data_IF_325945105818
#
_entry.id   IF_325945105818
#
_cell.length_a   1.000
_cell.length_b   1.000
_cell.length_c   1.000
_cell.angle_alpha   90.00
_cell.angle_beta   90.00
_cell.angle_gamma   90.00
#
_symmetry.space_group_name_H-M   'P 1'
#
loop_
_entity.id
_entity.type
_entity.pdbx_description
1 polymer ?
#
# COMPACT_ATOMS: atom_id res chain seq x y z
N UNK A 1 -3.28 10.82 9.82
CA UNK A 1 -1.72 10.88 9.63
C UNK A 1 -1.46 11.24 8.54
N UNK A 2 0.04 11.70 7.91
CA UNK A 2 0.81 12.83 7.15
C UNK A 2 1.46 12.22 6.01
N UNK A 3 2.15 12.85 5.22
CA UNK A 3 3.30 11.73 4.25
C UNK A 3 4.29 11.39 4.97
N UNK A 4 4.97 12.00 6.30
CA UNK A 4 6.04 11.83 7.47
C UNK A 4 5.57 10.45 7.85
N UNK A 5 4.44 10.16 8.04
CA UNK A 5 4.06 8.48 9.23
C UNK A 5 4.06 7.46 7.89
N UNK A 6 3.58 7.98 6.86
CA UNK A 6 3.88 6.86 5.12
C UNK A 6 5.33 6.69 5.34
N UNK A 7 5.88 7.78 4.99
CA UNK A 7 7.32 7.44 4.21
C UNK A 7 8.50 6.56 5.89
N UNK A 8 7.71 6.59 6.91
CA UNK A 8 8.47 5.98 7.98
C UNK A 8 7.97 5.02 8.06
N UNK A 9 6.81 4.42 8.32
CA UNK A 9 6.22 3.31 7.97
C UNK A 9 6.52 2.32 6.97
N UNK A 10 6.82 3.57 5.89
CA UNK A 10 7.04 2.09 4.63
C UNK A 10 8.74 2.09 4.89
N UNK A 11 9.38 2.79 4.98
CA UNK A 11 10.90 2.72 5.18
C UNK A 11 11.23 1.72 6.19
N UNK A 12 10.61 1.55 6.69
CA UNK A 12 10.94 0.14 8.21
C UNK A 12 10.51 -0.78 7.63
N UNK A 13 10.18 -1.36 6.47
CA UNK A 13 9.78 -2.73 5.67
C UNK A 13 10.99 -3.52 5.26
N UNK A 14 11.18 -4.34 5.06
CA UNK A 14 12.75 -5.01 4.74
C UNK A 14 12.67 -4.24 3.00
N UNK A 15 14.23 -3.86 2.47
CA UNK A 15 14.55 -3.58 1.70
C UNK A 15 14.09 -2.40 0.43
N UNK A 16 13.02 -1.93 1.55
CA UNK A 16 12.45 -0.37 0.76
C UNK A 16 13.03 0.58 0.80
N UNK A 17 13.57 1.39 -0.07
CA UNK A 17 13.74 2.69 -0.47
C UNK A 17 12.74 3.74 -0.86
N UNK A 18 13.31 4.85 -1.12
CA UNK A 18 12.23 6.33 -1.78
C UNK A 18 12.78 7.22 -2.75
N UNK A 19 12.18 6.65 -3.57
CA UNK A 19 12.87 7.58 -5.22
C UNK A 19 11.03 8.58 -5.09
N UNK A 20 11.58 9.43 -6.22
CA UNK A 20 10.31 10.28 -6.84
C UNK A 20 9.64 9.07 -8.03
N UNK A 21 8.72 9.42 -8.01
CA UNK A 21 7.80 8.65 -9.06
C UNK A 21 6.94 9.98 -9.74
N UNK A 22 6.81 10.25 -11.11
CA UNK A 22 5.78 10.80 -11.26
C UNK A 22 5.58 12.29 -10.43
N UNK A 23 6.68 13.00 -9.84
CA UNK A 23 6.86 14.01 -9.01
C UNK A 23 6.32 14.00 -7.43
N UNK A 24 5.88 12.96 -7.38
CA UNK A 24 5.65 12.38 -6.06
C UNK A 24 6.49 10.95 -4.90
N UNK A 25 7.01 11.08 -3.77
CA UNK A 25 7.58 10.29 -3.15
C UNK A 25 6.74 9.18 -3.52
N UNK A 26 7.86 8.20 -3.76
CA UNK A 26 7.23 6.21 -4.06
C UNK A 26 8.28 5.47 -3.34
N UNK A 27 7.72 4.53 -2.48
CA UNK A 27 8.57 3.45 -1.52
C UNK A 27 8.91 2.51 -3.01
N UNK A 28 9.56 1.74 -2.61
CA UNK A 28 10.06 0.64 -3.57
C UNK A 28 10.85 -0.99 -2.92
N UNK A 29 10.67 -1.80 -3.07
CA UNK A 29 11.81 -2.58 -3.10
C UNK A 29 11.97 -2.99 -4.30
N UNK A 30 11.65 -4.65 -5.02
CA UNK A 30 11.87 -4.62 -6.42
C UNK A 30 10.79 -3.95 -7.83
N UNK A 31 9.52 -3.92 -6.71
CA UNK A 31 8.51 -3.12 -7.37
C UNK A 31 7.78 -2.51 -6.14
N UNK A 32 6.93 -1.47 -6.76
CA UNK A 32 6.12 -0.83 -6.37
C UNK A 32 5.55 -0.96 -5.20
N UNK A 33 5.72 -0.33 -3.41
CA UNK A 33 4.96 -0.95 -2.50
C UNK A 33 4.08 0.49 -2.43
N UNK A 34 4.19 1.11 -2.15
CA UNK A 34 2.90 2.42 -2.00
C UNK A 34 3.93 3.63 -2.84
N UNK A 35 2.58 4.94 -3.48
CA UNK A 35 3.18 6.09 -3.84
C UNK A 35 2.49 7.41 -3.26
N UNK A 36 2.54 7.93 -2.91
CA UNK A 36 1.77 9.30 -2.68
C UNK A 36 1.08 9.74 -3.78
N UNK A 37 -0.24 9.57 -4.18
CA UNK A 37 -1.38 10.19 -5.14
C UNK A 37 -1.55 11.70 -4.97
N UNK A 38 -1.74 12.06 -4.17
CA UNK A 38 -1.86 13.77 -4.20
C UNK A 38 -1.48 13.89 -2.45
N UNK A 39 -1.66 15.00 -2.82
CA UNK A 39 -1.58 15.68 -1.15
C UNK A 39 -2.18 14.97 0.32
N UNK A 40 -2.94 14.09 0.03
CA UNK A 40 -4.02 13.46 1.00
C UNK A 40 -4.04 11.95 1.33
N UNK A 41 -3.95 11.23 -0.22
CA UNK A 41 -4.09 9.96 -0.95
C UNK A 41 -2.67 9.23 -1.13
N UNK A 42 -2.80 8.13 -0.29
CA UNK A 42 -1.29 6.99 -1.01
C UNK A 42 -2.11 6.06 -1.57
N UNK A 43 -1.27 5.47 -2.54
CA UNK A 43 -1.69 4.17 -3.34
C UNK A 43 -0.82 3.26 -3.01
N UNK A 44 -1.94 2.01 -2.43
CA UNK A 44 -1.16 0.75 -1.74
C UNK A 44 -1.72 -0.24 -2.82
N UNK A 45 -1.21 -1.14 -2.94
CA UNK A 45 -1.42 -2.71 -3.39
C UNK A 45 -2.68 -3.45 -2.60
N UNK A 46 -3.48 -3.87 -2.80
CA UNK A 46 -4.18 -5.20 -1.78
C UNK A 46 -4.04 -6.33 -2.72
N UNK A 47 -4.83 -7.95 -2.21
CA UNK A 47 -4.87 -8.58 -3.36
C UNK A 47 -4.97 -9.06 -4.93
N UNK A 48 -6.47 -8.35 -4.59
CA UNK A 48 -7.18 -8.69 -6.32
C UNK A 48 -7.93 -6.84 -6.47
N UNK A 49 -8.60 -7.06 -7.68
CA UNK A 49 -9.12 -5.98 -7.93
C UNK A 49 -10.60 -6.50 -7.10
N UNK A 50 -11.36 -7.56 -6.89
CA UNK A 50 -12.16 -7.32 -5.95
C UNK A 50 -12.20 -6.99 -4.65
N UNK A 51 -10.87 -7.27 -3.96
CA UNK A 51 -11.00 -6.58 -2.53
C UNK A 51 -10.83 -5.03 -2.73
N UNK A 52 -10.10 -4.65 -3.99
CA UNK A 52 -10.01 -3.04 -3.92
C UNK A 52 -11.62 -2.29 -4.50
N UNK A 53 -12.45 -2.97 -5.16
CA UNK A 53 -13.94 -2.82 -4.65
C UNK A 53 -14.62 -3.38 -3.70
N UNK A 54 -14.07 -4.07 -2.84
CA UNK A 54 -15.24 -4.08 -1.42
C UNK A 54 -14.73 -3.48 -0.89
N UNK A 55 -13.41 -2.63 -0.42
CA UNK A 55 -13.10 -1.66 0.36
C UNK A 55 -13.60 -0.10 -0.24
N UNK A 56 -13.90 0.10 -1.08
CA UNK A 56 -14.75 1.24 -1.70
C UNK A 56 -15.28 1.32 -1.67
N UNK A 57 -16.57 0.32 -1.25
CA UNK A 57 -18.10 0.21 -1.35
C UNK A 57 -18.07 0.40 0.32
N UNK A 58 -17.62 -0.77 1.03
CA UNK A 58 -17.37 -0.40 2.83
C UNK A 58 -16.94 0.84 3.77
N UNK A 59 -16.08 1.10 3.22
CA UNK A 59 -15.13 2.01 3.47
C UNK A 59 -15.01 3.48 2.53
N UNK A 60 -16.30 4.14 2.26
CA UNK A 60 -15.61 4.88 0.70
C UNK A 60 -14.85 6.91 1.83
N UNK A 61 -14.94 6.22 2.85
CA UNK A 61 -14.40 7.67 3.54
C UNK A 61 -12.62 7.90 4.02
N UNK A 62 -12.71 6.49 3.80
CA UNK A 62 -10.79 5.91 3.91
C UNK A 62 -10.50 5.73 2.45
N UNK A 63 -11.22 4.63 2.22
CA UNK A 63 -10.41 4.49 0.48
C UNK A 63 -11.05 5.03 -0.65
N UNK A 64 -11.41 5.05 -1.62
CA UNK A 64 -11.17 5.73 -2.76
C UNK A 64 -10.33 4.80 -4.29
N UNK A 65 -11.31 5.43 -5.48
CA UNK A 65 -10.16 4.70 -6.61
C UNK A 65 -10.32 5.62 -7.67
N UNK A 66 -9.46 5.58 -8.64
CA UNK A 66 -9.77 6.92 -10.15
C UNK A 66 -9.90 5.75 -10.98
N UNK A 67 -10.00 6.26 -12.30
CA UNK A 67 -10.35 5.29 -13.57
C UNK A 67 -9.41 5.26 -13.99
N UNK A 68 -8.07 5.66 -13.16
CA UNK A 68 -6.71 5.18 -13.53
C UNK A 68 -6.37 3.77 -13.00
N UNK A 69 -7.24 3.23 -12.16
CA UNK A 69 -6.96 2.37 -11.14
C UNK A 69 -8.01 1.04 -11.13
N UNK A 70 -8.67 1.48 -12.53
CA UNK A 70 -9.56 0.65 -12.65
C UNK A 70 -9.46 -1.05 -13.47
N UNK A 71 -9.86 -1.71 -12.98
CA UNK A 71 -9.13 -3.32 -12.97
C UNK A 71 -7.15 -3.48 -12.66
N UNK A 72 -6.69 -2.84 -12.18
CA UNK A 72 -5.79 -3.07 -11.05
C UNK A 72 -6.01 -3.58 -9.50
N UNK A 73 -4.95 -3.85 -9.05
CA UNK A 73 -4.88 -4.22 -7.43
C UNK A 73 -4.25 -2.99 -6.83
N UNK A 74 -4.65 -1.37 -6.82
CA UNK A 74 -4.36 -0.22 -6.33
C UNK A 74 -5.32 0.24 -5.97
N UNK A 75 -5.41 0.46 -4.58
CA UNK A 75 -6.15 1.46 -3.64
C UNK A 75 -5.72 2.67 -3.40
N UNK A 76 -6.57 3.83 -3.37
CA UNK A 76 -5.89 4.97 -2.71
C UNK A 76 -6.59 5.16 -1.12
N UNK A 77 -6.08 5.30 -0.31
CA UNK A 77 -5.93 5.30 1.38
C UNK A 77 -6.04 7.10 1.32
N UNK A 78 -6.91 7.61 2.15
CA UNK A 78 -6.81 8.80 2.53
C UNK A 78 -5.96 8.78 4.34
N UNK A 79 -4.86 9.58 3.57
CA UNK A 79 -3.73 9.92 4.91
C UNK A 79 -4.94 10.26 6.11
N UNK A 80 -5.52 11.36 6.10
CA UNK A 80 -6.36 12.69 6.76
C UNK A 80 -7.37 11.11 7.37
N UNK A 81 -7.96 10.40 6.95
CA UNK A 81 -8.69 9.37 7.74
C UNK A 81 -7.97 8.06 8.37
N UNK A 82 -6.90 7.41 7.95
CA UNK A 82 -6.36 6.25 8.48
C UNK A 82 -5.73 6.32 9.78
N UNK A 83 -5.66 5.62 10.61
CA UNK A 83 -4.83 5.37 11.47
C UNK A 83 -3.73 4.53 11.27
N UNK A 84 -2.57 4.92 12.34
CA UNK A 84 -1.29 4.47 12.32
C UNK A 84 -1.10 3.02 12.11
N UNK A 85 -2.53 1.82 12.77
CA UNK A 85 -2.43 0.50 12.83
C UNK A 85 -2.97 -0.08 11.39
N UNK A 86 -3.60 0.74 11.31
CA UNK A 86 -3.87 0.43 9.39
C UNK A 86 -3.28 0.98 8.41
N UNK A 87 -2.61 1.81 8.88
CA UNK A 87 -2.11 2.42 7.44
C UNK A 87 -0.37 1.35 7.84
N UNK A 88 0.02 1.05 8.90
CA UNK A 88 1.49 -0.27 8.89
C UNK A 88 0.71 -1.31 8.16
N UNK A 89 -0.63 -1.71 9.21
CA UNK A 89 -0.93 -3.15 7.76
C UNK A 89 -1.09 -2.98 6.27
N UNK A 90 -1.91 -2.09 5.93
CA UNK A 90 -1.89 -1.75 4.47
C UNK A 90 -0.15 -1.94 3.78
N UNK A 91 0.88 -1.11 4.17
CA UNK A 91 1.92 -0.94 3.98
C UNK A 91 2.62 -2.36 4.01
N UNK A 92 2.56 -3.13 4.97
CA UNK A 92 3.04 -4.37 5.00
C UNK A 92 2.50 -5.21 3.86
N UNK A 93 1.26 -5.56 3.89
CA UNK A 93 0.15 -6.14 2.74
C UNK A 93 0.38 -5.84 1.63
N UNK A 94 0.63 -4.55 1.14
CA UNK A 94 1.15 -3.93 0.22
C UNK A 94 2.77 -4.82 -0.57
N UNK A 95 3.73 -4.74 0.66
CA UNK A 95 4.91 -4.92 0.30
C UNK A 95 4.83 -6.37 -0.49
N UNK A 96 3.98 -7.29 0.80
CA UNK A 96 3.97 -8.68 0.19
C UNK A 96 3.12 -8.60 -1.70
N UNK A 97 2.09 -8.67 -1.74
CA UNK A 97 1.90 -7.55 -3.35
C UNK A 97 2.59 -8.12 -3.86
N UNK A 98 3.12 -6.81 -3.64
CA UNK A 98 4.43 -6.36 -4.19
C UNK A 98 5.61 -7.24 -4.85
N UNK A 99 5.67 -8.39 -3.88
CA UNK A 99 6.94 -8.90 -3.62
C UNK A 99 7.11 -10.01 -4.89
N UNK A 100 8.44 -10.33 -5.49
CA UNK A 100 8.29 -11.64 -6.37
C UNK A 100 8.97 -12.51 -5.34
N UNK A 101 8.99 -13.85 -5.89
CA UNK A 101 9.15 -14.85 -4.57
C UNK A 101 9.99 -15.12 -3.98
N UNK A 102 10.98 -14.15 -4.28
CA UNK A 102 12.42 -14.63 -3.59
C UNK A 102 12.18 -13.94 -2.59
N UNK A 103 11.62 -12.85 -2.30
CA UNK A 103 11.43 -11.53 -1.60
C UNK A 103 10.73 -12.26 -0.46
N UNK A 104 9.52 -12.97 -0.63
CA UNK A 104 8.70 -13.25 0.07
C UNK A 104 8.75 -15.18 0.91
N UNK A 105 9.97 -15.39 0.67
CA UNK A 105 10.85 -17.00 1.16
C UNK A 105 12.58 -15.58 1.80
N UNK A 106 12.63 -14.99 2.09
CA UNK A 106 13.58 -14.87 2.77
C UNK A 106 12.74 -13.80 4.05
N UNK A 107 11.59 -13.30 4.06
CA UNK A 107 10.27 -12.25 4.99
C UNK A 107 9.36 -13.02 4.90
N UNK A 108 9.09 -14.20 5.24
CA UNK A 108 7.87 -15.35 5.47
C UNK A 108 6.86 -14.30 6.19
N UNK A 109 6.93 -13.91 7.49
CA UNK A 109 6.51 -13.37 8.43
C UNK A 109 5.93 -11.83 7.91
N UNK A 110 5.79 -11.51 6.74
CA UNK A 110 5.48 -10.52 6.41
C UNK A 110 3.91 -11.08 5.41
N UNK A 111 3.54 -12.20 5.09
CA UNK A 111 3.09 -12.58 4.56
C UNK A 111 1.15 -12.82 4.87
N UNK A 112 0.20 -12.42 4.73
CA UNK A 112 -1.07 -12.97 5.40
C UNK A 112 -0.57 -14.18 6.47
N UNK A 113 -1.76 -14.29 7.01
CA UNK A 113 -2.30 -15.28 8.31
C UNK A 113 -2.41 -16.28 7.45
N UNK A 114 -1.92 -17.64 7.95
CA UNK A 114 -2.65 -18.78 7.31
C UNK A 114 -3.85 -19.24 7.92
N UNK A 115 -4.71 -19.30 7.11
CA UNK A 115 -6.01 -19.73 6.96
C UNK A 115 -5.93 -21.08 7.28
N UNK A 116 -5.26 -21.52 7.88
CA UNK A 116 -5.57 -23.59 7.70
C UNK A 116 -6.71 -23.86 8.22
#
# INVERSE_FOLDING_TARGET
MNLEDARRSALALPEVTERQSWGQPAWFHRNLVARLWDEDRLTVRVEDDGERLALVEQEPALYSTTDHHAGTNLVLISLGAVDDETLGAHLAESWWWAAPPVLRRRYPHLGPPETG
#
